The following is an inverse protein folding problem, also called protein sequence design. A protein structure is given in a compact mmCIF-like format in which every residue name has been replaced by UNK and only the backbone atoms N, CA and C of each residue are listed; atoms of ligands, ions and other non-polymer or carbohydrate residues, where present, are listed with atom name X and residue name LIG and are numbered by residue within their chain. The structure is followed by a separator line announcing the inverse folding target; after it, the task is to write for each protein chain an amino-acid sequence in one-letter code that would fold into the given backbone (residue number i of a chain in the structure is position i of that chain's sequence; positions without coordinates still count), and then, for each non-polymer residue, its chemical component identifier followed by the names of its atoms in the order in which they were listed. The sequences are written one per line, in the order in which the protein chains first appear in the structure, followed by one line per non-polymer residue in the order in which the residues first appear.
data_IF_945032797906
#
_entry.id   IF_945032797906
#
_cell.length_a   1.000
_cell.length_b   1.000
_cell.length_c   1.000
_cell.angle_alpha   90.00
_cell.angle_beta   90.00
_cell.angle_gamma   90.00
#
_symmetry.space_group_name_H-M   'P 1'
#
loop_
_entity.id
_entity.type
_entity.pdbx_description
1 polymer ?
#
# COMPACT_ATOMS: atom_id res chain seq x y z
N UNK A 1 -10.03 29.03 -2.40
CA UNK A 1 -9.87 27.68 -2.11
C UNK A 1 -10.80 27.27 -3.43
N UNK A 2 -10.48 26.94 -4.23
CA UNK A 2 -10.63 26.60 -5.20
C UNK A 2 -11.30 24.89 -5.01
N UNK A 3 -12.67 24.87 -4.97
CA UNK A 3 -13.04 23.45 -4.64
C UNK A 3 -13.45 22.32 -5.35
N UNK A 4 -12.66 21.31 -5.43
CA UNK A 4 -12.64 20.54 -5.45
C UNK A 4 -13.69 19.42 -5.82
N UNK A 5 -13.93 19.31 -6.86
CA UNK A 5 -15.67 18.44 -7.30
C UNK A 5 -15.39 16.90 -6.54
N UNK A 6 -16.26 16.74 -5.48
CA UNK A 6 -15.92 15.73 -4.91
C UNK A 6 -16.51 14.10 -6.25
N UNK A 7 -15.07 12.91 -6.04
CA UNK A 7 -15.48 12.14 -7.26
C UNK A 7 -15.52 11.19 -6.00
N UNK A 8 -16.19 9.89 -6.76
CA UNK A 8 -16.21 8.62 -5.65
C UNK A 8 -14.99 7.85 -6.26
N UNK A 9 -14.34 7.53 -5.76
CA UNK A 9 -12.91 6.69 -6.16
C UNK A 9 -12.58 5.24 -5.72
N UNK A 10 -11.82 4.57 -6.51
CA UNK A 10 -11.20 3.51 -6.49
C UNK A 10 -10.02 3.61 -5.88
N UNK A 11 -9.65 2.92 -4.80
CA UNK A 11 -8.48 3.12 -4.21
C UNK A 11 -7.40 1.80 -4.64
N UNK A 12 -6.26 1.80 -5.68
CA UNK A 12 -5.71 0.67 -5.76
C UNK A 12 -4.82 0.38 -4.10
N UNK A 13 -4.96 -0.60 -3.77
CA UNK A 13 -4.61 -0.74 -1.90
C UNK A 13 -3.71 -2.11 -2.05
N UNK A 14 -2.99 -1.82 -1.50
CA UNK A 14 -1.94 -2.95 -0.85
C UNK A 14 -1.66 -3.27 0.61
N UNK A 15 -2.58 -2.38 1.60
CA UNK A 15 -2.51 -2.59 2.87
C UNK A 15 -1.51 -1.67 3.52
N UNK A 16 -0.06 -1.54 2.63
CA UNK A 16 1.31 -0.76 3.02
C UNK A 16 0.80 0.80 3.41
N UNK A 17 1.55 1.07 3.80
CA UNK A 17 1.62 2.55 4.22
C UNK A 17 0.80 3.99 3.29
N UNK A 18 2.20 3.60 2.08
CA UNK A 18 1.34 4.86 0.96
C UNK A 18 0.26 4.25 0.23
N UNK A 19 -0.35 3.53 0.38
CA UNK A 19 -1.60 3.27 -0.28
C UNK A 19 -3.05 3.57 0.88
N UNK A 20 -2.80 3.37 1.94
CA UNK A 20 -3.17 3.94 3.19
C UNK A 20 -3.04 5.27 3.43
N UNK A 21 -2.38 5.96 3.35
CA UNK A 21 -2.18 7.34 3.80
C UNK A 21 -2.42 8.25 2.28
N UNK A 22 -2.53 7.65 0.91
CA UNK A 22 -2.99 8.15 -0.53
C UNK A 22 -4.69 8.44 -0.19
N UNK A 23 -4.96 6.81 0.14
CA UNK A 23 -6.42 6.69 0.76
C UNK A 23 -6.48 8.44 2.05
N UNK A 24 -6.55 8.24 2.75
CA UNK A 24 -6.53 9.39 3.35
C UNK A 24 -6.34 11.01 3.25
N UNK A 25 -5.33 11.03 2.43
CA UNK A 25 -5.19 12.02 2.06
C UNK A 25 -6.31 12.29 0.77
N UNK A 26 -6.55 11.09 -0.67
CA UNK A 26 -7.81 11.57 -0.94
C UNK A 26 -9.36 11.79 -0.36
N UNK A 27 -9.86 11.83 1.06
CA UNK A 27 -10.49 11.79 1.72
C UNK A 27 -10.75 13.12 2.23
N UNK A 28 -9.30 13.46 2.76
CA UNK A 28 -8.92 14.91 3.40
C UNK A 28 -9.51 16.08 1.94
N UNK A 29 -8.97 15.27 0.71
CA UNK A 29 -9.14 16.17 -0.54
C UNK A 29 -11.19 16.38 -0.54
N UNK A 30 -11.82 15.98 0.29
CA UNK A 30 -12.95 15.77 -0.14
C UNK A 30 -13.72 14.52 -0.98
N UNK A 31 -12.62 13.79 -1.30
CA UNK A 31 -13.42 12.34 -2.58
C UNK A 31 -13.58 11.44 -1.21
N UNK A 32 -14.73 10.72 -1.96
CA UNK A 32 -15.23 9.58 -1.64
C UNK A 32 -14.79 8.09 -2.32
N UNK A 33 -14.16 7.04 -1.40
CA UNK A 33 -13.63 5.64 -1.34
C UNK A 33 -14.90 5.02 -1.80
N UNK A 34 -15.56 4.70 -2.74
CA UNK A 34 -16.25 4.08 -3.25
C UNK A 34 -15.85 2.09 -2.75
N UNK A 35 -14.79 1.59 -3.07
CA UNK A 35 -14.12 0.36 -3.13
C UNK A 35 -12.36 0.44 -2.82
N UNK A 36 -12.05 -0.64 -2.16
CA UNK A 36 -10.60 -1.23 -2.36
C UNK A 36 -10.15 -2.21 -3.44
N UNK A 37 -9.41 -2.08 -4.41
CA UNK A 37 -9.21 -2.89 -5.39
C UNK A 37 -7.23 -3.27 -4.87
N UNK A 38 -7.43 -5.00 -4.30
CA UNK A 38 -6.46 -5.36 -3.96
C UNK A 38 -5.80 -6.31 -5.02
N UNK A 39 -4.45 -5.96 -5.74
CA UNK A 39 -4.29 -7.13 -6.49
C UNK A 39 -3.42 -8.28 -6.16
N UNK A 40 -3.81 -9.67 -6.05
CA UNK A 40 -2.83 -10.80 -5.62
C UNK A 40 -2.46 -11.69 -7.15
N UNK A 41 -0.89 -11.20 -6.42
CA UNK A 41 0.32 -11.74 -7.69
C UNK A 41 -0.02 -13.41 -7.35
N UNK A 42 0.42 -14.21 -8.17
CA UNK A 42 0.46 -15.79 -8.00
C UNK A 42 1.72 -16.20 -7.55
N UNK A 43 2.60 -15.58 -7.81
CA UNK A 43 4.65 -15.65 -7.28
C UNK A 43 4.97 -14.22 -6.37
N UNK A 44 5.83 -14.40 -5.46
CA UNK A 44 6.65 -13.71 -4.85
C UNK A 44 7.96 -12.75 -6.48
N UNK A 45 7.59 -13.19 -7.10
CA UNK A 45 8.35 -12.80 -8.83
C UNK A 45 7.68 -11.53 -9.34
N UNK A 46 6.34 -10.97 -8.97
CA UNK A 46 5.44 -10.13 -9.16
C UNK A 46 6.58 -8.58 -9.16
N UNK A 47 6.03 -8.34 -10.39
CA UNK A 47 7.11 -6.78 -10.91
C UNK A 47 6.32 -5.69 -9.99
N UNK A 48 4.68 -5.66 -10.36
CA UNK A 48 3.90 -4.76 -10.14
C UNK A 48 3.54 -4.68 -8.30
N UNK A 49 2.79 -5.88 -8.12
CA UNK A 49 2.44 -5.83 -6.81
C UNK A 49 2.75 -7.02 -5.68
N UNK A 50 2.46 -6.35 -4.57
CA UNK A 50 3.10 -7.22 -3.14
C UNK A 50 2.02 -8.70 -3.16
N UNK A 51 3.56 -9.51 -2.98
CA UNK A 51 2.82 -10.69 -2.27
C UNK A 51 2.80 -11.03 -1.38
N UNK A 52 3.54 -10.68 -0.44
CA UNK A 52 3.09 -10.89 1.31
C UNK A 52 2.02 -10.58 1.95
N UNK A 53 1.13 -11.35 2.39
CA UNK A 53 0.21 -11.03 3.03
C UNK A 53 -0.97 -10.34 2.39
N UNK A 54 -1.22 -10.11 0.84
CA UNK A 54 -1.90 -9.57 0.80
C UNK A 54 -3.48 -10.17 0.73
N UNK A 55 -3.73 -10.96 1.43
CA UNK A 55 -5.08 -11.63 1.80
C UNK A 55 -5.26 -10.85 2.81
N UNK A 56 -5.08 -10.32 3.44
CA UNK A 56 -5.21 -9.45 4.76
C UNK A 56 -5.64 -8.03 4.27
N UNK A 57 -6.07 -7.88 2.95
CA UNK A 57 -6.25 -6.35 2.93
C UNK A 57 -7.86 -6.25 2.87
N UNK A 58 -8.52 -7.68 3.07
CA UNK A 58 -9.83 -7.87 3.27
C UNK A 58 -10.20 -7.14 4.74
N UNK A 59 -9.62 -7.76 5.63
CA UNK A 59 -9.82 -7.27 7.16
C UNK A 59 -9.48 -5.93 6.97
N UNK A 60 -8.99 -5.04 6.55
CA UNK A 60 -8.48 -3.75 6.17
C UNK A 60 -9.71 -3.23 5.74
N UNK A 61 -10.55 -3.56 4.57
CA UNK A 61 -11.87 -3.27 4.29
C UNK A 61 -12.30 -2.70 5.19
N UNK A 62 -12.71 -3.81 6.15
CA UNK A 62 -14.03 -4.59 7.14
C UNK A 62 -13.62 -3.36 8.25
N UNK A 63 -11.92 -2.95 8.43
CA UNK A 63 -11.79 -2.34 9.68
C UNK A 63 -12.02 -0.96 8.54
N UNK A 64 -12.49 -0.30 7.98
CA UNK A 64 -12.67 0.97 7.36
C UNK A 64 -13.86 1.04 7.01
N UNK A 65 -14.63 -0.59 6.97
CA UNK A 65 -15.89 -0.15 6.45
C UNK A 65 -16.38 0.19 5.17
N UNK A 66 -15.17 0.17 4.52
CA UNK A 66 -15.05 -0.02 2.82
C UNK A 66 -14.59 -0.98 2.57
N UNK A 67 -15.93 -1.58 0.79
CA UNK A 67 -15.86 -2.09 0.31
C UNK A 67 -14.51 -3.27 0.00
N UNK A 68 -14.14 -4.23 -0.15
CA UNK A 68 -13.26 -4.65 -0.58
C UNK A 68 -13.32 -5.73 -1.52
N UNK A 69 -12.35 -5.49 -2.60
CA UNK A 69 -12.09 -6.33 -3.58
C UNK A 69 -10.78 -6.94 -4.13
N UNK A 70 -10.81 -8.40 -4.33
CA UNK A 70 -9.54 -8.93 -4.68
C UNK A 70 -9.49 -9.37 -5.89
N UNK A 71 -8.76 -9.34 -6.42
CA UNK A 71 -8.55 -9.76 -8.32
C UNK A 71 -6.81 -10.41 -8.34
N UNK A 72 -6.83 -11.83 -8.63
CA UNK A 72 -5.74 -12.74 -9.18
C UNK A 72 -5.07 -12.01 -9.70
N UNK A 73 -3.25 -11.33 -9.77
CA UNK A 73 -2.82 -11.34 -11.06
C UNK A 73 -2.06 -12.18 -11.70
N UNK A 74 -1.77 -12.04 -12.80
CA UNK A 74 -1.24 -13.66 -13.56
C UNK A 74 -0.11 -13.29 -13.32
N UNK A 75 1.00 -13.56 -12.36
CA UNK A 75 2.15 -13.74 -12.76
C UNK A 75 2.78 -13.95 -14.37
N UNK A 76 4.01 -13.71 -14.87
CA UNK A 76 4.34 -14.46 -16.13
C UNK A 76 5.25 -13.14 -17.00
N UNK A 77 4.53 -12.11 -17.22
CA UNK A 77 5.38 -10.97 -17.79
C UNK A 77 4.64 -9.90 -17.29
N UNK A 78 5.04 -8.56 -17.45
CA UNK A 78 4.72 -7.47 -17.35
C UNK A 78 3.41 -6.82 -17.99
N UNK A 79 3.14 -7.39 -19.25
CA UNK A 79 2.05 -7.21 -19.81
C UNK A 79 0.92 -8.10 -19.34
N UNK A 80 1.27 -9.26 -18.90
CA UNK A 80 -0.02 -10.42 -18.33
C UNK A 80 -0.45 -9.36 -16.75
N UNK A 81 0.28 -9.16 -15.90
CA UNK A 81 0.13 -8.22 -15.24
C UNK A 81 -0.56 -6.47 -15.08
N UNK A 82 -0.14 -6.20 -16.35
CA UNK A 82 -0.70 -4.68 -16.56
C UNK A 82 -2.52 -5.17 -16.91
N UNK A 83 -2.44 -6.37 -17.80
CA UNK A 83 -3.91 -6.83 -18.47
C UNK A 83 -4.63 -6.96 -17.23
N UNK A 84 -4.20 -7.72 -16.33
CA UNK A 84 -5.01 -8.18 -15.21
C UNK A 84 -5.61 -6.85 -14.43
N UNK A 85 -5.08 -6.26 -14.31
CA UNK A 85 -5.03 -4.31 -13.53
C UNK A 85 -6.17 -4.14 -13.94
N UNK A 86 -5.74 -3.64 -15.70
CA UNK A 86 -6.84 -3.36 -16.42
C UNK A 86 -8.16 -3.87 -16.41
N UNK A 87 -8.42 -4.87 -16.24
CA UNK A 87 -9.54 -6.31 -16.49
C UNK A 87 -9.70 -5.76 -14.74
N UNK A 88 -9.39 -5.74 -13.76
CA UNK A 88 -9.84 -5.59 -12.41
C UNK A 88 -10.43 -4.58 -12.22
N UNK A 89 -9.75 -3.07 -13.02
CA UNK A 89 -10.34 -1.75 -12.76
C UNK A 89 -12.15 -1.63 -13.69
N UNK A 90 -12.02 -2.47 -14.83
CA UNK A 90 -13.28 -2.48 -15.57
C UNK A 90 -14.17 -3.11 -14.74
N UNK A 91 -13.83 -4.45 -14.51
CA UNK A 91 -14.86 -4.85 -13.17
C UNK A 91 -15.05 -3.82 -12.32
N UNK A 92 -14.29 -3.31 -11.77
CA UNK A 92 -15.12 -2.48 -10.72
C UNK A 92 -15.77 -1.50 -11.14
N UNK A 93 -15.38 -0.73 -12.30
CA UNK A 93 -16.14 0.34 -12.60
C UNK A 93 -17.66 0.03 -12.97
N UNK A 94 -17.43 -1.53 -13.59
CA UNK A 94 -19.04 -2.45 -14.20
C UNK A 94 -20.00 -2.27 -12.54
N UNK A 95 -19.50 -2.59 -11.58
CA UNK A 95 -20.22 -2.94 -10.40
C UNK A 95 -20.45 -1.91 -9.17
N UNK A 96 -19.27 -0.66 -9.59
CA UNK A 96 -19.52 0.55 -8.59
C UNK A 96 -19.38 2.13 -9.17
N UNK A 97 -19.90 3.01 -8.98
CA UNK A 97 -19.96 4.21 -10.00
C UNK A 97 -18.43 4.66 -9.07
N UNK A 98 -17.28 4.50 -10.11
CA UNK A 98 -16.24 5.45 -9.97
C UNK A 98 -16.13 6.50 -11.01
N UNK A 99 -15.68 7.42 -10.25
CA UNK A 99 -14.65 8.50 -11.25
C UNK A 99 -13.40 8.77 -11.54
N UNK A 100 -12.66 8.16 -10.51
CA UNK A 100 -11.58 7.85 -10.91
C UNK A 100 -10.28 6.74 -10.21
N UNK A 101 -9.32 6.79 -9.76
CA UNK A 101 -8.43 6.09 -9.20
C UNK A 101 -7.15 6.48 -8.44
N UNK A 102 -7.67 6.40 -6.93
CA UNK A 102 -6.29 7.01 -6.15
C UNK A 102 -5.32 5.84 -6.07
N UNK A 103 -4.07 5.81 -5.97
CA UNK A 103 -2.84 5.19 -5.57
C UNK A 103 -2.02 5.97 -5.00
N UNK A 104 -0.61 5.32 -3.86
CA UNK A 104 -0.10 5.36 -3.11
C UNK A 104 1.34 5.45 -3.68
N UNK A 105 1.56 5.77 -5.11
CA UNK A 105 3.10 6.29 -5.79
C UNK A 105 3.83 7.32 -4.97
N UNK A 106 4.69 7.54 -4.75
CA UNK A 106 5.25 8.57 -4.62
C UNK A 106 6.53 9.09 -5.48
N UNK A 107 7.29 8.04 -6.38
CA UNK A 107 8.59 8.58 -7.19
C UNK A 107 8.09 7.65 -8.31
N UNK A 108 7.51 6.41 -8.56
CA UNK A 108 7.69 5.35 -9.63
C UNK A 108 6.93 6.30 -10.82
N UNK A 109 7.54 7.17 -11.73
CA UNK A 109 7.22 7.28 -13.36
C UNK A 109 6.60 6.37 -13.69
N UNK A 110 7.06 4.67 -13.75
CA UNK A 110 6.19 3.75 -14.77
C UNK A 110 5.09 3.14 -13.69
N UNK A 111 5.26 3.28 -12.47
CA UNK A 111 3.72 2.86 -12.01
C UNK A 111 2.49 3.84 -12.47
N UNK A 112 3.10 4.95 -12.23
CA UNK A 112 2.19 6.20 -12.57
C UNK A 112 1.76 6.64 -13.82
N UNK A 113 2.49 6.14 -14.37
CA UNK A 113 2.20 6.04 -15.97
C UNK A 113 1.85 5.30 -16.57
N UNK A 114 1.19 4.06 -15.85
CA UNK A 114 0.71 2.60 -15.97
C UNK A 114 -0.64 2.94 -15.69
N UNK A 115 -0.76 3.43 -14.52
CA UNK A 115 -2.33 3.81 -13.92
C UNK A 115 -2.68 4.78 -15.06
N UNK A 116 -2.02 5.97 -15.07
CA UNK A 116 -2.81 7.35 -16.16
C UNK A 116 -2.50 6.78 -17.36
N UNK A 117 -2.71 5.92 -18.01
CA UNK A 117 -2.71 4.86 -19.20
C UNK A 117 -3.64 4.50 -19.36
N UNK A 118 -4.10 3.61 -18.02
CA UNK A 118 -5.52 2.51 -17.66
C UNK A 118 -6.58 3.21 -18.08
N UNK A 119 -6.77 4.05 -17.06
CA UNK A 119 -7.39 5.16 -16.14
C UNK A 119 -7.73 6.15 -17.82
N UNK A 120 -7.17 6.62 -18.30
CA UNK A 120 -7.88 7.39 -19.74
C UNK A 120 -8.43 6.80 -20.27
N UNK A 121 -8.13 5.31 -21.20
CA UNK A 121 -8.73 4.66 -21.67
C UNK A 121 -10.02 4.29 -21.22
N UNK A 122 -10.12 4.39 -20.22
CA UNK A 122 -11.40 4.32 -19.51
C UNK A 122 -12.41 5.62 -19.22
N UNK A 123 -11.97 6.87 -19.06
CA UNK A 123 -12.41 7.78 -19.00
C UNK A 123 -12.32 7.99 -17.15
N UNK A 124 -11.20 7.50 -16.44
CA UNK A 124 -11.06 7.72 -15.21
C UNK A 124 -9.82 8.94 -14.95
N UNK A 125 -10.38 9.47 -13.67
CA UNK A 125 -9.31 10.74 -13.50
C UNK A 125 -8.35 9.94 -12.61
N UNK A 126 -7.51 10.52 -12.32
CA UNK A 126 -6.33 9.96 -11.26
C UNK A 126 -5.52 10.80 -10.50
N UNK A 127 -5.41 10.31 -8.96
CA UNK A 127 -5.37 10.85 -7.90
C UNK A 127 -3.86 10.08 -7.07
N UNK A 128 -3.15 11.42 -7.47
CA UNK A 128 -1.86 10.47 -6.56
C UNK A 128 -1.34 11.47 -5.67
N UNK A 129 -1.87 11.46 -4.19
CA UNK A 129 -1.66 12.87 -3.43
C UNK A 129 -0.43 12.73 -2.70
N UNK A 130 0.60 11.62 -2.76
CA UNK A 130 1.66 11.49 -2.35
C UNK A 130 2.94 11.56 -3.58
N UNK A 131 2.69 12.44 -4.83
CA UNK A 131 3.42 12.38 -5.58
C UNK A 131 4.22 13.52 -5.40
N UNK A 132 5.79 13.26 -5.39
CA UNK A 132 6.53 13.89 -5.18
C UNK A 132 6.88 14.31 -3.54
N UNK A 133 6.20 13.43 -2.47
CA UNK A 133 6.72 13.95 -1.25
C UNK A 133 7.75 14.15 -0.54
N UNK A 134 8.50 14.98 0.10
CA UNK A 134 9.60 14.46 0.85
C UNK A 134 9.79 13.04 1.57
N UNK A 135 10.55 12.31 1.14
CA UNK A 135 10.36 11.26 2.22
C UNK A 135 11.05 11.05 3.20
N UNK A 136 11.61 11.89 3.65
CA UNK A 136 12.23 11.85 5.03
C UNK A 136 11.15 12.57 5.99
N UNK A 137 10.21 13.33 5.66
CA UNK A 137 9.25 14.26 6.51
C UNK A 137 8.09 13.28 6.37
N UNK A 138 7.50 12.62 5.10
CA UNK A 138 6.95 11.32 5.06
C UNK A 138 6.71 10.47 6.13
N UNK A 139 7.95 10.22 6.45
CA UNK A 139 7.97 9.04 7.45
C UNK A 139 7.79 9.69 8.59
N UNK A 140 8.10 10.69 9.34
CA UNK A 140 7.43 11.55 10.55
C UNK A 140 6.08 11.87 10.68
N UNK A 141 5.50 12.30 9.26
CA UNK A 141 4.43 12.72 9.02
C UNK A 141 3.29 11.45 9.11
N UNK A 142 3.96 10.18 8.85
CA UNK A 142 3.02 8.73 9.52
C UNK A 142 2.91 8.35 11.06
N UNK A 143 3.76 9.24 11.74
CA UNK A 143 3.68 9.01 12.90
C UNK A 143 2.76 10.11 13.67
N UNK A 144 2.84 11.04 13.26
CA UNK A 144 1.98 12.34 13.93
C UNK A 144 0.64 12.16 13.21
N UNK A 145 0.50 11.51 12.33
CA UNK A 145 -1.13 10.90 11.62
C UNK A 145 -1.24 9.75 12.40
N UNK A 146 -0.70 9.17 14.17
CA UNK A 146 -1.24 8.48 14.40
C UNK A 146 -1.30 7.08 13.57
N UNK A 147 -0.15 6.38 12.62
CA UNK A 147 -0.36 5.63 11.61
C UNK A 147 0.31 4.22 12.70
N UNK A 148 -0.25 2.96 12.85
CA UNK A 148 0.66 1.94 13.42
C UNK A 148 1.01 0.83 12.42
N UNK A 149 2.18 0.65 11.90
CA UNK A 149 3.15 0.08 10.55
C UNK A 149 3.95 -0.72 10.85
N UNK A 150 3.53 -2.16 10.62
CA UNK A 150 4.57 -3.01 10.82
C UNK A 150 5.47 -3.03 8.83
N UNK A 151 6.99 -3.67 9.59
CA UNK A 151 7.42 -4.12 8.52
C UNK A 151 7.35 -5.68 8.18
N UNK A 152 6.79 -6.06 7.10
CA UNK A 152 6.62 -7.66 6.80
C UNK A 152 7.63 -7.59 5.69
N UNK A 153 8.02 -7.11 5.24
CA UNK A 153 9.26 -7.55 4.53
C UNK A 153 10.66 -6.57 3.87
N UNK A 154 11.88 -7.38 3.81
CA UNK A 154 13.03 -6.41 3.98
C UNK A 154 13.86 -7.40 2.68
N UNK A 155 14.66 -6.45 2.37
CA UNK A 155 15.34 -6.86 0.97
C UNK A 155 16.59 -6.08 1.02
N UNK A 156 16.95 -5.01 1.46
CA UNK A 156 18.06 -4.07 1.63
C UNK A 156 19.25 -4.09 2.11
N UNK A 157 20.27 -3.91 1.83
CA UNK A 157 21.57 -3.69 2.79
C UNK A 157 21.35 -3.28 3.75
N UNK A 158 21.61 -3.81 5.30
CA UNK A 158 21.17 -2.74 6.42
C UNK A 158 20.04 -3.51 6.95
N UNK A 159 19.43 -3.86 6.20
CA UNK A 159 17.99 -4.33 6.86
C UNK A 159 17.81 -5.75 6.78
N UNK A 160 17.87 -6.34 8.18
CA UNK A 160 18.13 -7.57 8.85
C UNK A 160 17.32 -8.11 9.11
N UNK A 161 16.90 -9.52 9.35
CA UNK A 161 16.15 -10.19 10.16
C UNK A 161 14.73 -9.60 11.19
N UNK A 162 15.86 -9.03 11.93
CA UNK A 162 15.27 -8.06 13.24
C UNK A 162 14.38 -7.01 13.15
N UNK A 163 14.19 -6.58 11.69
CA UNK A 163 13.45 -5.43 11.26
C UNK A 163 11.99 -6.14 10.59
N UNK A 164 11.74 -7.45 10.51
CA UNK A 164 10.31 -8.46 10.84
C UNK A 164 9.44 -8.27 11.78
N UNK A 165 8.50 -7.48 11.28
CA UNK A 165 7.19 -7.76 12.40
C UNK A 165 7.17 -6.95 13.13
N UNK A 166 8.33 -5.67 13.19
CA UNK A 166 8.54 -4.62 14.15
C UNK A 166 7.37 -3.32 13.62
N UNK A 167 7.12 -2.72 14.36
CA UNK A 167 6.31 -1.33 14.64
C UNK A 167 6.92 -0.53 14.14
N UNK A 168 6.68 0.55 13.09
CA UNK A 168 7.48 1.68 12.92
C UNK A 168 7.49 3.01 13.68
N UNK A 169 8.20 2.83 15.19
CA UNK A 169 7.51 4.17 15.86
C UNK A 169 9.12 4.96 15.59
N UNK A 170 9.31 6.04 16.45
CA UNK A 170 10.11 7.09 16.06
C UNK A 170 11.48 6.60 16.38
N UNK A 171 12.00 5.39 17.30
CA UNK A 171 13.13 4.98 17.43
C UNK A 171 13.63 4.30 15.78
N UNK A 172 12.43 3.58 15.50
CA UNK A 172 12.76 2.87 14.31
C UNK A 172 12.89 3.68 12.90
N UNK A 173 12.28 4.85 12.88
CA UNK A 173 12.50 5.52 11.92
C UNK A 173 13.87 6.51 11.87
N UNK A 174 14.30 6.54 13.40
CA UNK A 174 15.50 7.24 13.74
C UNK A 174 16.94 6.42 13.28
N UNK A 175 16.32 4.76 13.26
CA UNK A 175 17.44 4.11 13.12
C UNK A 175 17.50 3.99 10.95
N UNK A 176 16.30 3.81 10.28
CA UNK A 176 16.28 3.82 9.27
C UNK A 176 16.56 4.93 8.64
N UNK A 177 16.46 6.01 8.86
CA UNK A 177 17.30 7.05 8.79
C UNK A 177 18.49 7.32 8.42
N UNK A 178 19.39 6.54 9.89
CA UNK A 178 21.03 6.15 9.26
C UNK A 178 21.47 5.47 8.69
N UNK A 179 20.64 4.01 8.60
CA UNK A 179 21.19 3.14 7.39
C UNK A 179 20.65 2.96 6.41
N UNK A 180 20.03 4.47 6.29
CA UNK A 180 19.21 5.15 4.46
C UNK A 180 20.65 5.29 4.04
N UNK A 181 21.48 6.43 4.93
CA UNK A 181 22.20 7.49 4.40
C UNK A 181 23.75 6.16 4.37
N UNK A 182 23.62 5.22 5.45
CA UNK A 182 24.74 4.80 5.35
C UNK A 182 25.03 3.40 4.28
N UNK A 183 23.59 2.83 3.75
CA UNK A 183 23.56 2.04 2.99
C UNK A 183 22.84 2.14 1.50
N UNK A 184 22.60 3.49 1.18
CA UNK A 184 22.26 4.71 0.16
C UNK A 184 20.54 3.95 -0.57
N UNK A 185 19.87 3.31 0.20
CA UNK A 185 18.75 3.30 0.10
C UNK A 185 17.48 3.88 0.67
N UNK A 186 16.36 4.15 0.11
CA UNK A 186 15.31 5.20 0.12
C UNK A 186 14.56 4.88 1.34
N UNK A 187 14.48 5.89 2.34
CA UNK A 187 13.98 5.57 3.56
C UNK A 187 12.70 5.53 3.67
N UNK A 188 12.03 5.78 2.61
CA UNK A 188 10.77 5.18 2.47
C UNK A 188 10.06 4.57 1.86
N UNK A 189 11.14 3.37 1.08
CA UNK A 189 11.14 1.61 0.72
C UNK A 189 10.43 2.06 -0.54
N UNK A 190 10.82 2.73 -1.74
CA UNK A 190 10.62 2.80 -2.92
C UNK A 190 11.04 2.39 -3.86
N UNK A 191 12.63 1.97 -3.33
CA UNK A 191 12.81 0.90 -4.16
C UNK A 191 12.90 -0.49 -4.03
N UNK A 192 11.70 -1.21 -3.19
CA UNK A 192 11.21 -2.21 -2.81
C UNK A 192 12.39 -2.40 -1.81
N UNK A 193 13.08 -1.84 -0.59
CA UNK A 193 13.84 -2.17 0.29
C UNK A 193 13.08 -2.61 0.98
N UNK A 194 12.08 -2.35 1.39
CA UNK A 194 10.82 -3.36 2.12
C UNK A 194 9.68 -2.98 2.29
N UNK A 195 8.85 -3.62 2.77
CA UNK A 195 7.05 -3.40 2.87
C UNK A 195 6.63 -3.55 4.19
N UNK A 196 5.86 -2.83 4.28
CA UNK A 196 4.89 -2.30 5.41
C UNK A 196 3.38 -3.00 5.32
N UNK A 197 2.81 -2.97 6.39
CA UNK A 197 1.35 -3.19 6.41
C UNK A 197 0.76 -2.75 7.87
N UNK A 198 -0.15 -1.66 7.84
CA UNK A 198 -0.72 -0.51 8.43
C UNK A 198 -1.51 -1.30 8.81
N UNK A 199 -1.48 -1.49 10.42
CA UNK A 199 -2.17 -2.58 11.57
C UNK A 199 -3.38 -1.77 12.27
N UNK A 200 -2.86 0.15 11.99
CA UNK A 200 -3.68 1.07 12.90
C UNK A 200 -3.85 2.21 12.06
N UNK A 201 -4.95 3.05 11.76
CA UNK A 201 -4.63 4.61 11.34
C UNK A 201 -5.91 5.39 11.92
N UNK A 202 -5.96 6.63 11.85
CA UNK A 202 -7.30 7.46 12.15
C UNK A 202 -8.66 7.01 11.66
N UNK A 203 -8.36 6.76 10.17
CA UNK A 203 -9.78 5.97 9.49
C UNK A 203 -9.84 4.90 9.60
N UNK A 204 -9.49 3.57 10.78
CA UNK A 204 -9.95 2.52 10.90
C UNK A 204 -10.91 2.68 11.85
N UNK A 205 -11.92 1.86 11.87
CA UNK A 205 -12.94 1.79 13.49
C UNK A 205 -12.47 0.83 14.22
N UNK A 206 -11.82 -0.34 13.45
CA UNK A 206 -10.82 -1.53 14.58
C UNK A 206 -9.62 -1.87 13.98
N UNK A 207 -8.84 -1.80 14.86
CA UNK A 207 -7.09 -2.11 14.89
C UNK A 207 -7.17 -3.83 14.17
N UNK A 208 -6.73 -4.03 13.28
CA UNK A 208 -6.12 -5.28 13.11
C UNK A 208 -4.85 -5.87 14.20
N UNK A 209 -5.53 -6.97 14.65
CA UNK A 209 -4.19 -7.60 15.32
C UNK A 209 -3.66 -9.16 14.39
N UNK A 210 -2.50 -9.29 14.34
CA UNK A 210 -1.45 -9.94 13.78
C UNK A 210 -2.01 -11.38 15.13
N UNK A 211 -2.15 -12.51 15.10
CA UNK A 211 -2.17 -13.46 16.21
C UNK A 211 -1.34 -14.38 15.80
N UNK A 212 -0.92 -14.84 14.76
CA UNK A 212 0.06 -15.85 14.25
C UNK A 212 0.84 -15.31 13.16
N UNK A 213 2.24 -15.57 13.15
CA UNK A 213 3.24 -15.25 11.94
C UNK A 213 4.42 -15.94 12.11
N UNK A 214 4.94 -16.39 11.08
CA UNK A 214 6.32 -16.60 10.91
C UNK A 214 7.57 -15.66 10.23
N UNK A 215 8.67 -15.69 10.71
CA UNK A 215 9.53 -15.21 10.10
C UNK A 215 10.14 -16.31 9.21
N UNK A 216 10.40 -15.54 7.84
CA UNK A 216 11.14 -16.06 6.95
C UNK A 216 12.53 -15.70 6.38
N UNK A 217 13.68 -16.50 6.70
CA UNK A 217 14.76 -15.19 6.17
C UNK A 217 15.86 -16.16 5.53
N UNK A 218 16.65 -15.84 4.58
CA UNK A 218 17.22 -16.48 3.97
C UNK A 218 18.66 -16.06 3.72
N UNK A 219 19.19 -15.44 4.69
CA UNK A 219 20.03 -14.61 4.89
C UNK A 219 20.39 -13.29 4.23
N UNK A 220 19.84 -12.90 3.10
CA UNK A 220 19.66 -11.46 2.80
C UNK A 220 18.08 -10.96 2.27
N UNK A 221 17.40 -11.57 2.63
CA UNK A 221 15.72 -11.06 2.40
C UNK A 221 14.82 -11.65 3.23
N UNK A 222 14.09 -11.45 3.74
CA UNK A 222 13.14 -11.81 4.74
C UNK A 222 11.71 -11.01 4.80
N UNK A 223 10.71 -12.02 5.04
CA UNK A 223 9.17 -12.02 5.16
C UNK A 223 8.37 -12.15 6.50
N UNK A 224 7.98 -11.38 6.91
CA UNK A 224 6.93 -11.83 8.45
C UNK A 224 5.83 -11.95 7.87
N UNK A 225 5.89 -13.40 7.33
CA UNK A 225 4.23 -14.20 6.71
C UNK A 225 3.11 -14.31 7.74
N UNK A 226 2.27 -13.49 7.64
CA UNK A 226 0.69 -13.61 8.67
C UNK A 226 0.07 -14.54 8.48
N UNK A 227 0.18 -15.58 9.07
CA UNK A 227 -0.89 -16.71 8.96
C UNK A 227 -1.98 -16.26 10.04
N UNK A 228 -2.53 -15.26 11.04
CA UNK A 228 -4.10 -15.75 11.45
C UNK A 228 -3.80 -13.59 11.70
N UNK A 229 -4.79 -13.22 11.68
CA UNK A 229 -5.67 -12.02 12.42
C UNK A 229 -6.78 -11.95 12.92
N UNK A 230 -7.33 -10.88 13.53
CA UNK A 230 -8.38 -10.35 13.92
C UNK A 230 -8.52 -8.97 14.05
N UNK A 231 -9.92 -8.74 13.72
CA UNK A 231 -9.99 -7.31 14.29
C UNK A 231 -10.42 -7.31 15.44
N UNK A 232 -9.68 -5.67 15.92
CA UNK A 232 -10.52 -5.74 17.55
C UNK A 232 -10.85 -4.57 17.90
N UNK A 233 -11.74 -3.80 18.68
CA UNK A 233 -11.82 -2.55 19.17
C UNK A 233 -10.65 -2.10 19.55
N UNK A 234 -11.05 -0.26 19.18
CA UNK A 234 -9.81 0.51 19.38
C UNK A 234 -9.88 0.97 20.95
#
# INVERSE_FOLDING_TARGET
MDGVNPMRLLSLYSGGKDSTYALVKAKEMGHDISCLLTMHPETDASLLFHYPNSWVTSYLGEAMCIPSLGFAARSGTKEDELKSLEQAIIAVKSLHEIHGVVHGGIFSTFQNDIVQRICSKHNLSVIAPLWHIQQSEYMDLLLEKNFDIKIVSVSAMGLDEGWLGISLDREAIHRLKRLSQKYCFSVSFEGGEAETLVIDCPIFYKRLQVRKANIRWDGQRGIFEILEVALVEK
#
